data_IF_879893585558
#
_entry.id   IF_879893585558
#
_cell.length_a   1.000
_cell.length_b   1.000
_cell.length_c   1.000
_cell.angle_alpha   90.00
_cell.angle_beta   90.00
_cell.angle_gamma   90.00
#
_symmetry.space_group_name_H-M   'P 1'
#
loop_
_entity.id
_entity.type
_entity.pdbx_description
1 polymer ?
#
# COMPACT_ATOMS: atom_id res chain seq x y z
N UNK A 1 8.58 5.18 -22.85
CA UNK A 1 9.54 4.17 -22.43
C UNK A 1 8.66 3.40 -21.35
N UNK A 2 8.70 1.77 -20.95
CA UNK A 2 7.81 1.54 -20.23
C UNK A 2 8.75 1.00 -19.28
N UNK A 3 7.93 0.90 -18.39
CA UNK A 3 8.57 0.17 -17.01
C UNK A 3 8.19 -1.03 -16.90
N UNK A 4 8.21 -2.05 -17.98
CA UNK A 4 7.06 -3.17 -18.21
C UNK A 4 8.25 -4.39 -17.18
N UNK A 5 7.20 -4.84 -15.80
CA UNK A 5 7.90 -5.80 -15.13
C UNK A 5 7.40 -7.18 -15.23
N UNK A 6 7.08 -7.49 -16.27
CA UNK A 6 6.60 -8.18 -17.19
C UNK A 6 7.29 -9.45 -17.70
N UNK A 7 7.59 -10.32 -16.89
CA UNK A 7 8.70 -11.63 -17.31
C UNK A 7 9.88 -11.39 -16.59
N UNK A 8 9.92 -10.92 -15.54
CA UNK A 8 11.07 -10.14 -14.87
C UNK A 8 11.04 -11.30 -13.63
N UNK A 9 12.00 -11.28 -12.97
CA UNK A 9 12.19 -11.58 -11.31
C UNK A 9 12.55 -10.00 -10.73
N UNK A 10 11.85 -9.79 -9.84
CA UNK A 10 11.62 -8.80 -9.37
C UNK A 10 11.39 -8.80 -7.39
N UNK A 11 11.94 -7.91 -6.96
CA UNK A 11 11.75 -7.87 -5.50
C UNK A 11 11.05 -6.47 -5.48
N UNK A 12 9.84 -6.48 -4.63
CA UNK A 12 8.75 -5.59 -4.54
C UNK A 12 9.04 -4.65 -3.57
N UNK A 13 9.63 -5.15 -2.48
CA UNK A 13 10.99 -3.74 -1.59
C UNK A 13 11.68 -3.02 -2.01
N UNK A 14 12.16 -3.63 -3.91
CA UNK A 14 13.16 -2.75 -3.71
C UNK A 14 12.41 -1.63 -5.30
N UNK A 15 11.39 -1.60 -5.71
CA UNK A 15 11.06 -0.97 -6.68
C UNK A 15 10.36 0.38 -6.34
N UNK A 16 10.59 1.05 -4.79
CA UNK A 16 10.29 2.31 -4.60
C UNK A 16 11.29 2.90 -3.31
N UNK A 17 12.45 3.50 -3.56
CA UNK A 17 12.60 3.75 -2.39
C UNK A 17 12.40 5.29 -1.38
N UNK A 18 12.62 4.67 -0.44
CA UNK A 18 12.36 5.80 0.47
C UNK A 18 12.89 7.43 0.17
N UNK A 19 11.94 8.37 0.52
CA UNK A 19 12.43 9.49 0.35
C UNK A 19 11.80 10.06 1.20
N UNK A 20 12.47 11.01 1.88
CA UNK A 20 12.31 12.13 3.15
C UNK A 20 11.20 12.99 3.03
N UNK A 21 10.30 13.12 3.97
CA UNK A 21 9.28 13.78 3.86
C UNK A 21 7.78 13.57 3.20
N UNK A 22 7.86 12.29 2.58
CA UNK A 22 7.06 12.19 1.57
C UNK A 22 6.72 10.49 1.40
N UNK A 23 5.65 10.40 0.72
CA UNK A 23 4.76 9.32 -0.25
C UNK A 23 5.32 9.18 -1.34
N UNK A 24 5.91 7.79 -1.84
CA UNK A 24 6.26 7.52 -3.25
C UNK A 24 5.37 6.21 -3.62
N UNK A 25 5.36 5.92 -4.82
CA UNK A 25 4.65 4.70 -4.99
C UNK A 25 5.04 4.31 -6.62
N UNK A 26 4.44 3.28 -6.88
CA UNK A 26 4.75 2.81 -8.35
C UNK A 26 3.75 1.75 -8.81
N UNK A 27 3.30 1.88 -10.00
CA UNK A 27 1.95 1.40 -10.08
C UNK A 27 3.08 -0.43 -11.00
N UNK A 28 2.48 -1.73 -10.17
CA UNK A 28 3.36 -2.66 -10.83
C UNK A 28 2.29 -3.07 -12.12
N UNK A 29 1.16 -3.42 -11.88
CA UNK A 29 -0.21 -3.83 -12.81
C UNK A 29 -1.20 -2.75 -12.99
N UNK A 30 -1.55 -2.64 -13.59
CA UNK A 30 -2.85 -1.73 -14.06
C UNK A 30 -3.70 -2.30 -15.09
N UNK A 31 -5.06 -2.79 -14.35
CA UNK A 31 -5.89 -3.82 -15.71
C UNK A 31 -7.21 -2.21 -15.01
N UNK A 32 -8.28 -2.73 -15.93
CA UNK A 32 -9.64 -1.98 -15.82
C UNK A 32 -10.56 -2.26 -13.93
N UNK A 33 -10.20 -3.54 -14.15
CA UNK A 33 -10.62 -4.20 -12.37
C UNK A 33 -10.44 -4.27 -11.56
N UNK A 34 -8.50 -3.87 -11.48
CA UNK A 34 -7.92 -4.15 -10.47
C UNK A 34 -6.33 -3.40 -10.59
N UNK A 35 -5.09 -3.19 -10.31
CA UNK A 35 -3.96 -3.24 -9.81
C UNK A 35 -3.50 -3.08 -8.57
N UNK A 36 -2.24 -3.06 -8.77
CA UNK A 36 -1.02 -2.99 -7.83
C UNK A 36 -0.15 -2.25 -7.91
N UNK A 37 0.48 -1.41 -6.88
CA UNK A 37 0.65 -0.27 -6.36
C UNK A 37 2.13 -0.95 -5.48
N UNK A 38 3.08 0.02 -5.86
CA UNK A 38 3.98 -0.44 -4.31
C UNK A 38 4.07 0.92 -4.14
N UNK A 39 4.03 1.19 -2.28
CA UNK A 39 4.10 2.29 -1.76
C UNK A 39 5.83 2.26 -0.95
N UNK A 40 6.23 3.73 -0.96
CA UNK A 40 7.07 4.12 0.29
C UNK A 40 6.58 4.97 1.05
N UNK A 41 6.36 5.01 2.06
CA UNK A 41 6.30 6.03 3.56
C UNK A 41 7.47 6.40 4.14
N UNK A 42 7.71 7.80 4.17
CA UNK A 42 8.37 8.25 5.19
C UNK A 42 7.64 8.34 7.19
N UNK A 43 8.60 8.23 7.86
CA UNK A 43 8.18 8.51 8.93
C UNK A 43 7.15 9.53 9.12
N UNK A 44 6.38 9.12 9.64
CA UNK A 44 4.55 10.05 10.58
C UNK A 44 4.12 10.72 8.91
N UNK A 45 4.41 9.85 8.00
CA UNK A 45 3.52 10.03 6.22
C UNK A 45 2.60 9.36 6.60
N UNK A 46 1.32 9.19 5.63
CA UNK A 46 0.38 8.15 5.68
C UNK A 46 -0.63 8.84 4.35
N UNK A 47 -1.79 7.88 4.52
CA UNK A 47 -3.24 8.54 4.06
C UNK A 47 -4.12 8.17 4.92
N UNK A 48 -4.91 9.65 4.44
CA UNK A 48 -5.87 10.63 5.43
C UNK A 48 -7.22 9.23 5.03
N UNK A 49 -7.93 9.47 5.85
CA UNK A 49 -9.54 8.50 5.74
C UNK A 49 -9.83 8.92 4.79
N UNK A 50 -10.23 7.95 4.23
CA UNK A 50 -10.99 7.69 2.44
C UNK A 50 -11.78 6.55 2.34
N UNK A 51 -12.47 6.26 1.34
CA UNK A 51 -13.13 4.64 0.85
C UNK A 51 -12.84 4.79 -0.58
N UNK A 52 -12.88 3.83 -1.14
CA UNK A 52 -12.28 3.28 -2.60
C UNK A 52 -14.02 2.35 -2.44
N UNK A 53 -13.94 1.77 -3.99
CA UNK A 53 -15.22 0.84 -4.50
C UNK A 53 -14.22 -0.45 -5.02
N UNK A 54 -13.07 -0.79 -4.13
CA UNK A 54 -12.68 -1.64 -4.26
C UNK A 54 -12.50 -2.55 -2.86
N UNK A 55 -12.39 -3.75 -3.19
CA UNK A 55 -11.57 -4.43 -2.43
C UNK A 55 -10.04 -4.20 -1.91
N UNK A 56 -9.49 -3.82 -1.21
CA UNK A 56 -8.12 -3.41 -1.18
C UNK A 56 -7.20 -4.45 -0.16
N UNK A 57 -6.68 -4.70 -0.59
CA UNK A 57 -4.89 -5.81 0.23
C UNK A 57 -4.26 -4.92 0.55
N UNK A 58 -3.69 -4.82 1.56
CA UNK A 58 -2.49 -4.16 2.19
C UNK A 58 -1.51 -5.57 2.80
N UNK A 59 -0.52 -4.99 2.01
CA UNK A 59 0.74 -6.01 2.97
C UNK A 59 1.78 -5.21 2.83
N UNK A 60 2.27 -5.42 4.34
CA UNK A 60 3.23 -4.68 4.63
C UNK A 60 4.50 -5.38 4.10
N UNK A 61 5.37 -4.50 3.69
CA UNK A 61 7.00 -5.41 2.53
C UNK A 61 8.31 -4.65 3.64
N UNK A 62 7.73 -3.71 4.68
CA UNK A 62 9.27 -3.53 5.03
C UNK A 62 8.61 -2.13 6.37
N UNK A 63 8.75 -2.49 7.44
CA UNK A 63 8.87 -1.26 8.66
C UNK A 63 7.19 -1.69 9.28
N UNK A 64 6.74 -0.55 9.77
CA UNK A 64 5.72 -0.35 10.66
C UNK A 64 4.90 0.35 11.14
N UNK A 65 3.70 0.20 10.43
CA UNK A 65 2.23 1.30 10.40
C UNK A 65 0.96 0.86 11.12
N UNK A 66 0.30 1.89 11.48
CA UNK A 66 -0.84 2.04 12.09
C UNK A 66 -1.56 2.18 11.28
N UNK A 67 -3.05 1.34 11.07
CA UNK A 67 -4.24 1.09 10.55
C UNK A 67 -5.47 1.57 11.00
N UNK A 68 -6.40 2.27 10.42
CA UNK A 68 -7.83 2.47 11.11
C UNK A 68 -8.51 1.88 10.33
N UNK A 69 -9.33 1.13 10.22
CA UNK A 69 -10.98 0.35 9.34
C UNK A 69 -12.16 0.39 10.44
N UNK A 70 -12.89 1.36 10.11
CA UNK A 70 -14.15 1.34 10.28
C UNK A 70 -14.24 1.37 11.89
N UNK A 71 -13.42 2.47 12.35
CA UNK A 71 -13.47 2.24 14.04
C UNK A 71 -12.40 1.58 15.00
N UNK A 72 -11.71 0.71 14.40
CA UNK A 72 -11.06 -0.18 14.62
C UNK A 72 -9.14 0.23 14.19
N UNK A 73 -8.42 0.12 15.05
CA UNK A 73 -6.90 0.32 15.31
C UNK A 73 -6.12 -0.68 15.06
N UNK A 74 -5.45 -1.18 14.02
CA UNK A 74 -4.69 -2.24 13.85
C UNK A 74 -3.13 -1.80 13.72
N UNK A 75 -2.32 -2.73 14.63
CA UNK A 75 -0.73 -2.39 14.39
C UNK A 75 -0.46 -3.30 13.25
N UNK A 76 0.62 -2.64 12.37
CA UNK A 76 1.30 -3.92 11.31
C UNK A 76 2.59 -3.60 10.97
N UNK A 77 3.15 -4.78 11.14
CA UNK A 77 4.65 -4.98 10.54
C UNK A 77 4.47 -5.31 9.58
N UNK A 78 6.13 -5.79 9.39
CA UNK A 78 7.32 -6.18 7.96
C UNK A 78 6.07 -8.00 7.86
N UNK A 79 5.48 -8.02 7.09
CA UNK A 79 4.89 -9.82 6.71
C UNK A 79 2.81 -9.90 6.90
N UNK A 80 2.70 -8.83 7.50
CA UNK A 80 1.32 -8.61 7.66
C UNK A 80 0.23 -8.17 6.65
N UNK A 81 -1.37 -8.90 6.84
CA UNK A 81 -1.70 -8.15 5.09
C UNK A 81 -3.15 -7.94 6.09
N UNK A 82 -3.61 -6.96 5.50
CA UNK A 82 -5.41 -6.95 5.73
C UNK A 82 -6.01 -6.42 4.74
N UNK A 83 -7.31 -6.77 4.77
CA UNK A 83 -8.17 -6.22 3.60
C UNK A 83 -8.91 -5.07 4.16
N UNK A 84 -9.14 -4.40 3.20
CA UNK A 84 -10.44 -3.10 3.46
C UNK A 84 -11.45 -3.29 2.79
N UNK A 85 -12.44 -3.68 2.93
CA UNK A 85 -13.36 -4.09 2.05
C UNK A 85 -14.40 -3.12 1.12
N UNK A 86 -14.49 -3.10 0.04
CA UNK A 86 -14.90 -1.82 -0.73
C UNK A 86 -15.70 -1.11 0.29
N UNK A 87 -15.81 0.11 0.27
CA UNK A 87 -16.55 1.78 0.86
C UNK A 87 -16.45 1.30 1.92
N UNK A 88 -15.53 0.79 2.63
CA UNK A 88 -14.74 1.28 3.69
C UNK A 88 -14.44 2.52 3.92
N UNK A 89 -14.68 2.79 5.51
CA UNK A 89 -13.46 4.15 5.46
C UNK A 89 -12.26 3.81 6.21
N UNK A 90 -11.14 4.13 5.56
CA UNK A 90 -9.90 3.82 6.09
C UNK A 90 -8.60 4.75 5.96
N UNK A 91 -7.94 4.43 6.94
CA UNK A 91 -6.34 5.42 6.54
C UNK A 91 -5.64 4.54 7.53
N UNK A 92 -4.15 5.27 7.25
CA UNK A 92 -3.00 4.48 7.58
C UNK A 92 -2.07 5.54 7.87
N UNK A 93 -0.92 5.35 9.04
CA UNK A 93 0.13 6.41 9.18
C UNK A 93 1.38 5.83 9.01
N UNK A 94 2.88 5.95 9.39
CA UNK A 94 3.58 5.52 9.68
C UNK A 94 4.27 5.55 10.97
N UNK A 95 4.15 4.63 11.36
CA UNK A 95 5.00 4.33 12.81
C UNK A 95 6.67 4.44 12.60
N UNK A 96 7.10 4.17 11.55
CA UNK A 96 8.65 3.43 10.86
C UNK A 96 8.16 4.49 9.55
N UNK A 97 9.38 4.67 9.33
CA UNK A 97 9.12 4.23 7.28
C UNK A 97 9.02 3.17 7.03
N UNK A 98 7.94 2.91 6.09
CA UNK A 98 7.42 1.43 5.50
C UNK A 98 6.80 1.76 4.10
N UNK A 99 7.35 0.10 3.97
CA UNK A 99 6.75 0.35 2.35
C UNK A 99 5.62 -1.19 2.20
N UNK A 100 4.49 -0.82 1.48
CA UNK A 100 3.42 -1.56 1.16
C UNK A 100 3.33 -2.11 -0.13
N UNK A 101 2.69 -3.13 -0.53
CA UNK A 101 2.25 -3.97 -1.61
C UNK A 101 0.19 -3.65 -1.45
N UNK A 102 -0.21 -2.76 -2.28
CA UNK A 102 -1.33 -2.15 -2.22
C UNK A 102 -1.94 -2.97 -3.61
N UNK A 103 -2.87 -3.82 -3.30
CA UNK A 103 -3.63 -4.80 -4.49
C UNK A 103 -5.16 -3.92 -4.20
N UNK A 104 -5.77 -3.56 -5.49
CA UNK A 104 -7.14 -3.43 -5.32
C UNK A 104 -7.76 -3.85 -6.72
N UNK A 105 -8.95 -4.46 -6.19
CA UNK A 105 -9.82 -5.41 -6.94
C UNK A 105 -11.34 -4.80 -6.97
N UNK A 106 -12.17 -4.80 -8.14
CA UNK A 106 -13.51 -4.78 -8.01
C UNK A 106 -14.21 -5.62 -9.40
N UNK A 107 -15.48 -6.15 -9.29
CA UNK A 107 -16.08 -6.57 -10.19
C UNK A 107 -16.17 -5.78 -11.84
#
# INVERSE_FOLDING_TARGET
>A
MSDDLKGKVIRLDELVEYQDGTVASRMVIKQPRGNITIFSFDEDEGLSEHTAPFDALVTILDGECEVWLEGKTFLMKTGDTIIFPANAPHALSAITRFKMMLTMIRE
#
